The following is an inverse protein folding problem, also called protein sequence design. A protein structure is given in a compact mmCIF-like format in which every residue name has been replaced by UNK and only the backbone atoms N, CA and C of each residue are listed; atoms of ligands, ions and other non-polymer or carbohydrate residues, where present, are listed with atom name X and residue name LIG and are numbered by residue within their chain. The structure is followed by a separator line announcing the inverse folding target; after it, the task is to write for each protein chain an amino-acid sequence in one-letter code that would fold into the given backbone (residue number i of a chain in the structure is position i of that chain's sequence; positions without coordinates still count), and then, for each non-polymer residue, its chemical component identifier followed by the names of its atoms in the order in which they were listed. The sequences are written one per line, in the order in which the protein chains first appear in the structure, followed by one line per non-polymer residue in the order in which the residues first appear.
data_IF_813814283878
#
_entry.id   IF_813814283878
#
_cell.length_a   1.000
_cell.length_b   1.000
_cell.length_c   1.000
_cell.angle_alpha   90.00
_cell.angle_beta   90.00
_cell.angle_gamma   90.00
#
_symmetry.space_group_name_H-M   'P 1'
#
loop_
_entity.id
_entity.type
_entity.pdbx_description
1 polymer ?
#
# COMPACT_ATOMS: atom_id res chain seq x y z
N UNK A 1 12.50 7.22 -7.22
CA UNK A 1 12.05 7.63 -5.76
C UNK A 1 10.12 7.16 -6.25
N UNK A 2 9.65 5.96 -4.93
CA UNK A 2 8.75 5.60 -5.32
C UNK A 2 7.73 5.84 -5.11
N UNK A 3 6.67 6.00 -6.17
CA UNK A 3 5.13 5.82 -6.39
C UNK A 3 4.86 4.96 -5.47
N UNK A 4 4.37 4.55 -5.20
CA UNK A 4 2.98 3.47 -4.90
C UNK A 4 1.95 4.18 -5.01
N UNK A 5 1.59 3.70 -6.57
CA UNK A 5 0.04 3.81 -6.97
C UNK A 5 -0.60 3.37 -6.17
N UNK A 6 -1.10 3.62 -4.98
CA UNK A 6 -1.86 2.49 -4.12
C UNK A 6 -1.54 1.32 -4.74
N UNK A 7 -1.06 0.81 -3.31
CA UNK A 7 -1.32 -1.23 -3.49
C UNK A 7 -2.47 -1.39 -3.60
N UNK A 8 -3.69 -0.47 -3.35
CA UNK A 8 -5.35 -0.66 -3.44
C UNK A 8 -5.56 0.09 -3.66
N UNK A 9 -5.87 0.60 -5.05
CA UNK A 9 -6.91 1.01 -5.83
C UNK A 9 -6.81 1.05 -7.13
N UNK A 10 -6.83 -0.39 -8.03
CA UNK A 10 -7.63 -0.61 -9.26
C UNK A 10 -9.16 0.44 -9.71
N UNK A 11 -9.06 0.88 -10.63
CA UNK A 11 -10.09 1.69 -11.34
C UNK A 11 -11.49 1.02 -11.40
N UNK A 12 -12.05 0.30 -10.24
CA UNK A 12 -13.12 -0.08 -9.78
C UNK A 12 -14.09 -0.02 -9.07
N UNK A 13 -13.54 1.25 -8.77
CA UNK A 13 -14.79 2.36 -7.84
C UNK A 13 -15.27 3.46 -9.43
N UNK A 14 -15.53 2.91 -9.89
CA UNK A 14 -16.85 3.89 -10.77
C UNK A 14 -18.44 3.29 -10.36
N UNK A 15 -18.02 2.94 -8.85
CA UNK A 15 -19.71 3.28 -8.71
C UNK A 15 -19.48 4.75 -8.29
N UNK A 16 -20.91 5.65 -8.68
CA UNK A 16 -21.04 7.09 -8.04
C UNK A 16 -20.47 7.01 -6.57
N UNK A 17 -19.75 7.88 -6.48
CA UNK A 17 -19.36 8.04 -4.84
C UNK A 17 -20.31 8.92 -3.71
N UNK A 18 -21.42 9.06 -4.50
CA UNK A 18 -22.54 9.91 -4.06
C UNK A 18 -23.57 8.18 -3.51
N UNK A 19 -23.72 7.27 -3.38
CA UNK A 19 -24.20 6.17 -2.96
C UNK A 19 -23.38 5.46 -1.49
N UNK A 20 -22.85 5.58 -1.25
CA UNK A 20 -22.47 4.72 0.04
C UNK A 20 -22.54 5.66 1.63
N UNK A 21 -23.17 6.45 1.48
CA UNK A 21 -23.44 6.92 2.49
C UNK A 21 -24.99 7.14 3.23
N UNK A 22 -25.66 5.86 2.74
CA UNK A 22 -26.53 5.64 3.21
C UNK A 22 -27.23 4.10 3.93
N UNK A 23 -26.26 3.88 4.72
CA UNK A 23 -26.55 2.41 5.75
C UNK A 23 -26.28 3.12 7.32
N UNK A 24 -26.93 3.59 8.01
CA UNK A 24 -26.33 3.61 9.38
C UNK A 24 -27.39 2.22 9.87
N UNK A 25 -27.39 1.10 10.39
CA UNK A 25 -27.78 -0.08 10.88
C UNK A 25 -27.88 0.57 13.01
N UNK A 26 -28.84 0.46 13.51
CA UNK A 26 -28.99 0.47 14.53
C UNK A 26 -28.42 -0.30 15.49
N UNK A 27 -27.69 -0.60 16.11
CA UNK A 27 -27.92 -1.67 17.50
C UNK A 27 -28.16 -0.91 18.81
N UNK A 28 -28.99 -0.86 19.44
CA UNK A 28 -29.17 -0.37 20.76
C UNK A 28 -28.43 -1.70 21.46
N UNK A 29 -27.60 -0.90 22.00
CA UNK A 29 -27.17 -1.15 23.50
C UNK A 29 -27.07 -0.09 24.53
N UNK A 30 -27.53 -0.29 25.63
CA UNK A 30 -28.17 0.57 26.48
C UNK A 30 -26.98 1.14 27.44
N UNK A 31 -26.44 2.16 27.36
CA UNK A 31 -25.06 2.87 28.15
C UNK A 31 -25.73 4.65 28.23
N UNK A 32 -26.37 5.03 29.04
CA UNK A 32 -26.61 6.57 29.67
C UNK A 32 -25.31 7.94 28.89
N UNK A 33 -25.83 7.88 27.57
CA UNK A 33 -25.31 8.75 26.99
C UNK A 33 -25.54 9.92 26.35
N UNK A 34 -25.53 11.11 26.35
CA UNK A 34 -26.23 12.59 25.96
C UNK A 34 -26.57 11.91 24.79
N UNK A 35 -27.51 11.88 24.41
CA UNK A 35 -28.29 11.84 22.99
C UNK A 35 -27.99 12.64 22.28
N UNK A 36 -27.17 12.89 21.42
CA UNK A 36 -27.25 13.54 19.82
C UNK A 36 -28.28 13.44 19.02
N UNK A 37 -29.05 14.94 19.12
CA UNK A 37 -30.14 15.01 18.33
C UNK A 37 -30.78 14.29 16.58
N UNK A 38 -31.43 13.56 16.69
CA UNK A 38 -32.25 12.47 15.96
C UNK A 38 -32.10 13.37 14.70
N UNK A 39 -31.91 13.09 13.25
CA UNK A 39 -32.63 13.51 11.90
C UNK A 39 -33.82 13.50 12.01
N UNK A 40 -34.37 12.24 12.58
CA UNK A 40 -35.89 12.28 12.42
C UNK A 40 -36.25 13.13 14.04
N UNK A 41 -37.13 13.69 13.97
CA UNK A 41 -37.85 13.82 15.62
C UNK A 41 -39.07 12.50 15.09
N UNK A 42 -38.64 11.84 15.92
CA UNK A 42 -39.88 10.40 16.13
C UNK A 42 -41.42 10.73 16.69
N UNK A 43 -41.70 12.13 16.78
CA UNK A 43 -42.79 12.76 17.74
C UNK A 43 -43.60 13.10 17.19
N UNK A 44 -42.97 13.94 15.79
CA UNK A 44 -43.60 14.65 14.96
C UNK A 44 -43.05 14.42 13.42
N UNK A 45 -42.57 12.96 13.44
CA UNK A 45 -42.60 12.55 12.20
C UNK A 45 -41.98 13.67 11.04
N UNK A 46 -41.20 14.72 11.87
CA UNK A 46 -40.48 15.26 10.74
C UNK A 46 -39.20 15.74 10.63
N UNK A 47 -37.91 16.02 9.71
CA UNK A 47 -36.72 15.84 9.61
C UNK A 47 -36.62 17.13 10.86
N UNK A 48 -35.13 17.20 11.50
CA UNK A 48 -34.66 18.25 12.04
C UNK A 48 -33.77 18.69 11.20
N UNK A 49 -34.40 19.94 10.32
CA UNK A 49 -34.19 20.82 9.27
C UNK A 49 -32.14 21.08 9.70
N UNK A 50 -32.38 21.79 11.49
CA UNK A 50 -30.74 21.84 11.99
C UNK A 50 -29.93 20.51 11.69
N UNK A 51 -30.03 19.87 11.99
CA UNK A 51 -29.41 18.44 11.98
C UNK A 51 -29.34 18.17 10.22
N UNK A 52 -29.83 18.08 9.72
CA UNK A 52 -29.76 17.29 7.82
C UNK A 52 -28.91 18.82 7.72
N UNK A 53 -28.96 20.20 7.51
CA UNK A 53 -27.99 21.29 7.44
C UNK A 53 -26.87 21.20 7.34
N UNK A 54 -26.40 20.94 8.74
CA UNK A 54 -25.19 20.65 9.61
C UNK A 54 -24.37 19.44 8.41
N UNK A 55 -25.39 18.28 8.66
CA UNK A 55 -24.86 17.08 8.08
C UNK A 55 -24.31 17.31 6.36
N UNK A 56 -25.22 18.14 6.02
CA UNK A 56 -24.69 18.26 4.34
C UNK A 56 -23.83 19.28 4.19
N UNK A 57 -23.39 20.26 5.18
CA UNK A 57 -22.79 21.34 4.89
C UNK A 57 -20.92 20.07 5.40
N UNK A 58 -21.55 19.20 6.40
CA UNK A 58 -20.26 18.47 6.85
C UNK A 58 -19.56 17.05 5.21
N UNK A 59 -20.88 17.10 4.95
CA UNK A 59 -20.70 16.11 3.59
C UNK A 59 -19.97 16.95 2.23
N UNK A 60 -20.45 18.22 2.65
CA UNK A 60 -20.09 19.22 1.44
C UNK A 60 -18.41 18.94 1.61
N UNK A 61 -17.99 19.28 2.43
CA UNK A 61 -16.70 19.89 3.41
C UNK A 61 -15.55 18.36 3.09
N UNK A 62 -16.28 17.61 3.35
CA UNK A 62 -16.02 15.85 3.12
C UNK A 62 -15.70 15.47 1.69
N UNK A 63 -16.40 16.06 0.82
CA UNK A 63 -16.15 16.27 -0.52
C UNK A 63 -15.10 16.93 -1.27
N UNK A 64 -15.31 17.85 -0.50
CA UNK A 64 -14.35 19.34 -1.36
C UNK A 64 -12.80 18.34 -0.90
N UNK A 65 -12.78 18.07 0.83
CA UNK A 65 -11.19 17.20 1.01
C UNK A 65 -11.03 16.09 0.82
N UNK A 66 -11.91 14.94 -0.30
CA UNK A 66 -11.61 14.23 -1.22
C UNK A 66 -10.95 14.24 -2.59
N UNK A 67 -11.61 15.33 -2.84
CA UNK A 67 -10.85 15.52 -4.21
C UNK A 67 -9.66 16.36 -4.12
N UNK A 68 -9.48 16.95 -3.17
CA UNK A 68 -8.03 17.64 -2.95
C UNK A 68 -6.96 16.88 -2.78
N UNK A 69 -7.16 15.62 -2.62
CA UNK A 69 -6.45 14.99 -1.71
C UNK A 69 -6.28 13.83 -3.00
N UNK A 70 -7.05 13.68 -3.91
CA UNK A 70 -7.12 13.17 -5.08
C UNK A 70 -6.37 13.76 -6.28
N UNK A 71 -6.78 14.78 -6.71
CA UNK A 71 -6.09 15.87 -7.37
C UNK A 71 -4.31 16.19 -7.06
N UNK A 72 -4.02 16.24 -5.69
CA UNK A 72 -2.68 16.14 -4.99
C UNK A 72 -2.23 15.19 -5.54
N UNK A 73 -2.47 13.64 -5.28
CA UNK A 73 -2.12 12.35 -5.36
C UNK A 73 -1.31 12.19 -6.98
N UNK A 74 -2.91 12.81 -7.94
CA UNK A 74 -2.23 12.56 -8.98
C UNK A 74 -1.49 13.59 -9.98
N UNK A 75 -1.20 15.13 -9.00
CA UNK A 75 -0.05 15.86 -9.63
C UNK A 75 1.34 15.14 -8.78
N UNK A 76 0.86 13.90 -8.13
CA UNK A 76 2.52 13.34 -7.15
C UNK A 76 3.17 14.29 -6.34
N UNK A 77 1.65 15.47 -5.56
CA UNK A 77 2.09 16.93 -5.18
C UNK A 77 1.93 15.96 -3.24
N UNK A 78 2.87 15.28 -2.74
CA UNK A 78 2.79 14.43 -1.80
C UNK A 78 2.54 15.24 -0.45
N UNK A 79 2.91 16.82 -0.08
CA UNK A 79 3.16 18.02 0.74
C UNK A 79 1.76 18.41 0.45
N UNK A 80 1.28 18.34 -0.27
CA UNK A 80 -0.37 18.74 -0.54
C UNK A 80 -1.12 18.12 0.10
N UNK A 81 -0.93 16.58 -0.38
CA UNK A 81 -1.78 15.37 0.57
C UNK A 81 -1.91 15.61 1.94
N UNK A 82 -0.08 15.95 2.46
CA UNK A 82 -0.37 15.71 3.57
C UNK A 82 -0.84 17.12 4.52
N UNK A 83 -0.76 18.11 3.90
CA UNK A 83 -1.39 19.20 4.23
C UNK A 83 -3.35 19.11 4.39
N UNK A 84 -3.76 18.24 3.29
CA UNK A 84 -5.04 17.99 3.10
C UNK A 84 -5.35 17.26 4.20
N UNK A 85 -4.43 16.27 4.67
CA UNK A 85 -4.78 15.15 5.67
C UNK A 85 -5.15 15.66 7.36
N UNK A 86 -3.86 16.69 7.07
CA UNK A 86 -3.95 17.75 8.36
C UNK A 86 -5.57 18.44 8.69
N UNK A 87 -5.73 19.12 7.11
CA UNK A 87 -6.85 19.29 7.44
C UNK A 87 -8.07 18.76 7.91
N UNK A 88 -7.81 17.17 7.12
CA UNK A 88 -9.40 16.26 7.50
C UNK A 88 -8.99 15.90 8.95
N UNK A 89 -7.99 15.58 9.94
CA UNK A 89 -7.43 15.40 11.20
C UNK A 89 -8.64 16.55 11.92
N UNK A 90 -8.25 17.57 11.54
CA UNK A 90 -8.97 19.17 12.24
C UNK A 90 -10.04 18.71 12.40
N UNK A 91 -10.96 18.73 11.13
CA UNK A 91 -12.21 18.32 10.75
C UNK A 91 -12.82 16.96 11.47
N UNK A 92 -12.18 16.05 11.40
CA UNK A 92 -12.70 15.12 12.86
C UNK A 92 -12.95 15.73 14.27
N UNK A 93 -11.82 16.01 14.85
CA UNK A 93 -11.55 16.69 15.70
C UNK A 93 -13.11 17.99 16.15
N UNK A 94 -13.61 18.37 15.03
CA UNK A 94 -14.58 19.61 15.23
C UNK A 94 -15.91 19.11 14.84
N UNK A 95 -16.19 17.54 14.04
CA UNK A 95 -17.32 16.95 13.72
C UNK A 95 -17.47 16.01 14.44
N UNK A 96 -16.38 15.32 15.52
CA UNK A 96 -16.85 14.31 15.94
C UNK A 96 -17.05 12.77 15.33
N UNK A 97 -16.88 11.66 16.03
CA UNK A 97 -16.57 10.33 15.75
C UNK A 97 -18.51 9.91 15.03
N UNK A 98 -19.68 10.68 15.63
CA UNK A 98 -20.71 10.37 14.98
C UNK A 98 -21.16 10.63 13.82
N UNK A 99 -20.27 12.12 13.02
CA UNK A 99 -20.48 12.89 11.85
C UNK A 99 -19.17 12.07 10.68
N UNK A 100 -18.49 11.77 11.21
CA UNK A 100 -17.19 10.91 10.18
C UNK A 100 -17.09 9.77 11.16
N UNK A 101 -17.08 8.70 10.79
CA UNK A 101 -16.40 7.24 10.92
C UNK A 101 -14.98 6.88 11.56
N UNK A 102 -14.70 6.09 12.24
CA UNK A 102 -13.27 5.51 13.04
C UNK A 102 -12.80 5.48 11.66
N UNK A 103 -13.58 4.77 10.72
CA UNK A 103 -12.67 5.08 9.21
C UNK A 103 -11.91 6.09 8.63
N UNK A 104 -12.57 7.22 8.63
CA UNK A 104 -12.40 8.05 8.27
C UNK A 104 -10.85 8.52 8.90
N UNK A 105 -10.58 8.59 9.93
CA UNK A 105 -9.07 9.13 10.82
C UNK A 105 -8.33 8.18 9.93
N UNK A 106 -8.95 6.91 9.67
CA UNK A 106 -7.63 5.74 9.63
C UNK A 106 -7.11 6.00 8.01
N UNK A 107 -7.83 5.95 7.07
CA UNK A 107 -8.21 6.08 5.85
C UNK A 107 -7.03 7.92 5.70
N UNK A 108 -7.43 8.85 6.49
CA UNK A 108 -6.70 9.62 6.45
C UNK A 108 -4.87 9.35 6.84
N UNK A 109 -4.80 8.83 7.82
CA UNK A 109 -3.38 8.50 8.62
C UNK A 109 -2.88 7.64 7.02
N UNK A 110 -3.30 6.26 7.00
CA UNK A 110 -2.66 5.85 5.29
C UNK A 110 -2.50 6.41 4.37
N UNK A 111 -3.52 7.70 4.06
CA UNK A 111 -2.92 8.69 3.05
C UNK A 111 -1.37 9.18 3.61
N UNK A 112 -1.60 9.85 4.85
CA UNK A 112 -0.65 10.43 5.18
C UNK A 112 0.63 9.62 5.48
N UNK A 113 0.67 8.34 6.29
CA UNK A 113 1.57 7.59 5.72
C UNK A 113 2.27 7.25 4.23
N UNK A 114 1.57 7.02 3.72
CA UNK A 114 1.51 6.62 2.08
C UNK A 114 2.33 7.89 1.51
N UNK A 115 2.36 8.93 1.87
CA UNK A 115 2.61 10.46 1.28
C UNK A 115 4.12 10.69 2.07
N UNK A 116 4.24 10.39 2.91
CA UNK A 116 5.32 10.28 4.00
C UNK A 116 6.79 9.09 3.34
N UNK A 117 5.76 8.39 3.60
CA UNK A 117 6.62 6.94 2.38
C UNK A 117 7.31 7.64 1.19
N UNK A 118 6.60 8.12 0.28
CA UNK A 118 6.65 8.68 -1.10
C UNK A 118 7.96 9.87 -0.79
N UNK A 119 7.90 10.03 -0.15
CA UNK A 119 9.02 11.74 0.48
C UNK A 119 10.06 11.04 1.16
N UNK A 120 10.01 9.94 1.52
CA UNK A 120 10.93 9.15 2.07
C UNK A 120 11.32 9.62 3.78
N UNK A 121 10.31 10.37 4.40
CA UNK A 121 10.17 10.30 5.65
C UNK A 121 9.48 9.04 6.50
N UNK A 122 10.30 7.94 6.47
CA UNK A 122 10.04 6.59 7.31
C UNK A 122 9.44 6.66 8.55
N UNK A 123 10.12 7.51 9.45
CA UNK A 123 9.72 7.93 10.57
C UNK A 123 8.35 8.48 10.92
N UNK A 124 7.69 9.56 10.05
CA UNK A 124 6.55 9.96 10.24
C UNK A 124 5.54 9.13 9.51
N UNK A 125 6.28 8.15 8.21
CA UNK A 125 5.26 7.03 7.93
C UNK A 125 4.98 6.23 8.80
N UNK A 126 5.82 5.59 9.94
CA UNK A 126 5.56 4.69 10.81
C UNK A 126 4.38 5.38 11.97
N UNK A 127 5.20 6.57 12.25
CA UNK A 127 4.46 7.17 13.34
C UNK A 127 2.59 7.50 12.93
N UNK A 128 2.45 7.84 11.81
CA UNK A 128 1.21 7.77 11.16
C UNK A 128 0.31 6.38 11.10
N UNK A 129 1.15 5.38 10.59
CA UNK A 129 0.55 4.03 10.33
C UNK A 129 0.04 3.51 11.49
N UNK A 130 1.22 3.63 12.44
CA UNK A 130 1.05 2.76 14.17
C UNK A 130 -0.12 3.95 14.81
N UNK A 131 -0.87 4.87 14.74
CA UNK A 131 -2.14 5.67 14.76
C UNK A 131 -2.95 5.16 14.49
N UNK A 132 -2.86 4.71 12.80
CA UNK A 132 -3.97 3.75 12.08
C UNK A 132 -4.38 2.62 12.87
N UNK A 133 -3.01 1.99 13.19
CA UNK A 133 -2.91 0.12 13.51
C UNK A 133 -4.04 0.63 15.19
N UNK A 134 -3.59 1.97 15.85
CA UNK A 134 -4.05 1.99 17.15
C UNK A 134 -5.38 2.52 17.02
N UNK A 135 -5.85 3.20 16.16
CA UNK A 135 -7.01 3.35 16.01
C UNK A 135 -8.35 2.87 15.61
N UNK A 136 -7.35 1.38 15.01
CA UNK A 136 -8.49 0.00 14.70
C UNK A 136 -8.27 -0.72 15.90
N UNK A 137 -7.29 -0.55 16.40
CA UNK A 137 -7.88 -1.58 17.54
C UNK A 137 -8.28 -1.20 18.78
N UNK A 138 -8.72 -0.01 19.02
CA UNK A 138 -9.70 0.38 20.04
C UNK A 138 -11.09 -0.53 19.47
N UNK A 139 -11.39 -0.05 18.24
CA UNK A 139 -12.66 -0.62 17.87
C UNK A 139 -12.58 -2.01 18.24
N UNK A 140 -13.90 -2.66 18.76
CA UNK A 140 -14.27 -4.10 19.33
C UNK A 140 -14.15 -4.87 17.92
N UNK A 141 -13.85 -5.69 18.49
CA UNK A 141 -13.40 -7.26 17.25
C UNK A 141 -14.20 -7.59 16.37
N UNK A 142 -15.87 -7.82 17.13
CA UNK A 142 -16.63 -8.05 16.17
C UNK A 142 -16.54 -7.02 15.19
N UNK A 143 -16.73 -5.89 15.05
CA UNK A 143 -16.76 -4.84 14.16
C UNK A 143 -15.78 -3.98 13.05
N UNK A 144 -14.43 -4.62 14.39
CA UNK A 144 -13.24 -4.14 13.81
C UNK A 144 -12.90 -4.54 12.08
N UNK A 145 -12.44 -3.75 10.83
CA UNK A 145 -12.64 -3.57 9.96
C UNK A 145 -10.69 -4.50 9.91
N UNK A 146 -11.02 -5.93 9.46
CA UNK A 146 -9.64 -6.83 9.07
C UNK A 146 -8.95 -6.52 7.83
N UNK A 147 -9.80 -6.01 6.79
CA UNK A 147 -8.85 -5.35 5.57
C UNK A 147 -8.16 -4.52 6.03
N UNK A 148 -8.43 -3.52 6.48
CA UNK A 148 -8.43 -2.29 6.81
C UNK A 148 -6.93 -2.25 7.90
N UNK A 149 -7.09 -2.98 8.51
CA UNK A 149 -5.70 -3.37 9.62
C UNK A 149 -4.91 -4.03 8.38
N UNK A 150 -5.04 -4.92 8.10
CA UNK A 150 -4.04 -5.53 6.95
C UNK A 150 -3.54 -4.54 6.05
N UNK A 151 -4.61 -3.87 5.28
CA UNK A 151 -3.70 -2.92 4.55
C UNK A 151 -2.67 -1.69 5.91
N UNK A 152 -3.10 -1.71 6.84
CA UNK A 152 -1.98 -0.62 7.66
C UNK A 152 -1.05 -1.74 7.82
N UNK A 153 -1.11 -2.72 8.54
CA UNK A 153 0.08 -3.99 8.69
C UNK A 153 1.19 -3.71 7.46
N UNK A 154 0.52 -3.94 6.43
CA UNK A 154 1.26 -4.09 5.11
C UNK A 154 1.80 -2.96 4.66
N UNK A 155 1.39 -1.75 5.00
CA UNK A 155 2.41 -0.24 4.17
C UNK A 155 3.19 -0.11 5.48
N UNK A 156 3.21 -0.82 6.76
CA UNK A 156 3.95 -0.40 8.09
C UNK A 156 4.79 -1.52 7.50
N UNK A 157 5.11 -2.79 6.92
CA UNK A 157 5.97 -3.47 6.70
C UNK A 157 6.90 -2.91 5.52
N UNK A 158 6.37 -2.20 4.64
CA UNK A 158 7.26 -1.63 3.12
C UNK A 158 7.79 -0.48 4.12
N UNK A 159 7.17 0.44 4.99
CA UNK A 159 8.45 1.14 5.49
C UNK A 159 9.12 0.53 6.41
N UNK A 160 8.88 -0.44 6.96
CA UNK A 160 10.22 -1.01 8.29
C UNK A 160 10.97 -1.73 6.86
N UNK A 161 11.06 -1.78 5.86
CA UNK A 161 11.74 -2.24 4.74
C UNK A 161 12.91 -1.55 4.09
N UNK A 162 12.06 -0.18 4.06
CA UNK A 162 13.08 0.71 3.36
C UNK A 162 13.91 1.12 4.62
N UNK A 163 13.07 1.01 6.08
CA UNK A 163 14.38 1.48 7.27
C UNK A 163 14.94 0.38 7.65
N UNK A 164 15.28 -0.94 6.64
CA UNK A 164 16.19 -1.96 6.90
C UNK A 164 15.91 -2.77 7.94
N UNK A 165 14.60 -2.75 8.65
CA UNK A 165 14.46 -3.44 9.75
C UNK A 165 13.39 -4.88 8.99
N UNK A 166 14.35 -5.73 8.38
CA UNK A 166 13.96 -6.80 7.78
C UNK A 166 13.04 -7.95 7.81
N UNK A 167 13.82 -7.90 9.57
CA UNK A 167 13.21 -9.52 9.77
C UNK A 167 11.60 -8.94 10.80
N UNK A 168 11.40 -7.98 11.06
CA UNK A 168 10.08 -7.29 11.46
C UNK A 168 9.36 -7.21 9.96
N UNK A 169 9.45 -6.62 9.21
CA UNK A 169 8.80 -6.54 7.98
C UNK A 169 8.34 -7.83 7.53
N UNK A 170 9.40 -9.05 7.10
CA UNK A 170 8.67 -10.68 7.23
C UNK A 170 7.99 -11.12 7.80
N UNK A 171 8.17 -10.73 9.11
CA UNK A 171 7.24 -11.59 10.08
C UNK A 171 6.13 -10.58 9.90
N UNK A 172 5.51 -9.13 9.35
CA UNK A 172 4.28 -8.69 9.94
C UNK A 172 3.76 -9.07 8.13
N UNK A 173 4.69 -9.37 7.21
CA UNK A 173 3.95 -9.22 5.97
C UNK A 173 3.43 -10.46 5.38
N UNK A 174 4.18 -11.80 6.54
CA UNK A 174 3.88 -13.10 6.87
C UNK A 174 2.44 -13.26 7.38
N UNK A 175 2.37 -12.75 8.76
CA UNK A 175 1.13 -12.51 9.34
C UNK A 175 0.03 -12.19 8.46
N UNK A 176 0.39 -11.20 7.72
CA UNK A 176 -0.83 -10.52 6.81
C UNK A 176 -1.16 -11.43 5.52
N UNK A 177 -0.49 -12.32 4.26
CA UNK A 177 -0.57 -13.32 4.26
C UNK A 177 -1.17 -14.51 4.59
N UNK A 178 -0.91 -15.02 6.11
CA UNK A 178 -1.41 -15.73 6.53
C UNK A 178 -3.02 -15.20 6.47
N UNK A 179 -3.05 -14.59 7.01
CA UNK A 179 -4.60 -13.76 7.70
C UNK A 179 -5.42 -13.98 5.79
N UNK A 180 -4.90 -13.83 4.81
CA UNK A 180 -5.69 -13.78 3.20
C UNK A 180 -5.47 -15.03 2.89
N UNK A 181 -4.85 -15.68 3.42
CA UNK A 181 -4.77 -17.28 2.13
C UNK A 181 -5.80 -18.02 3.40
N UNK A 182 -5.95 -17.91 5.09
CA UNK A 182 -6.86 -18.99 6.00
C UNK A 182 -8.07 -17.99 6.31
N UNK A 183 -7.73 -16.77 6.95
CA UNK A 183 -8.72 -16.26 7.86
C UNK A 183 -9.85 -15.35 6.90
N UNK A 184 -9.68 -14.94 5.99
CA UNK A 184 -10.26 -14.31 5.22
C UNK A 184 -11.33 -14.50 4.03
N UNK A 185 -11.32 -16.35 4.30
CA UNK A 185 -12.32 -17.08 3.70
C UNK A 185 -13.81 -17.21 4.61
N UNK A 186 -13.14 -16.71 5.71
CA UNK A 186 -14.78 -16.37 6.90
C UNK A 186 -15.41 -15.06 7.22
N UNK A 187 -14.99 -14.09 6.45
CA UNK A 187 -14.75 -12.58 6.43
C UNK A 187 -15.65 -12.38 5.74
N UNK A 188 -16.66 -11.06 6.28
CA UNK A 188 -17.79 -10.60 4.81
C UNK A 188 -17.05 -10.73 3.42
N UNK A 189 -18.12 -10.78 2.07
CA UNK A 189 -17.66 -10.73 0.83
C UNK A 189 -16.22 -9.55 0.26
N UNK A 190 -16.96 -8.18 0.98
CA UNK A 190 -16.09 -6.83 1.05
C UNK A 190 -14.82 -7.14 1.28
N UNK A 191 -14.70 -8.11 2.39
CA UNK A 191 -13.07 -8.29 3.08
C UNK A 191 -12.40 -8.97 2.58
N UNK A 192 -13.37 -10.25 1.82
CA UNK A 192 -12.60 -11.25 1.16
C UNK A 192 -12.08 -10.49 -0.11
N UNK A 193 -12.51 -9.71 -1.03
CA UNK A 193 -12.08 -8.99 -2.60
C UNK A 193 -10.84 -8.21 -1.84
N UNK A 194 -11.18 -7.58 -0.82
CA UNK A 194 -9.98 -6.61 -0.45
C UNK A 194 -8.58 -7.61 -0.16
N UNK A 195 -8.67 -8.45 0.88
CA UNK A 195 -7.49 -9.68 0.59
C UNK A 195 -6.83 -10.16 -0.79
N UNK A 196 -7.42 -10.52 -1.30
CA UNK A 196 -7.57 -11.37 -3.08
C UNK A 196 -6.29 -9.82 -3.63
N UNK A 197 -7.11 -8.90 -3.69
CA UNK A 197 -6.16 -7.51 -4.01
C UNK A 197 -4.90 -6.83 -3.43
N UNK A 198 -5.04 -7.11 -1.76
CA UNK A 198 -3.78 -7.34 -1.37
C UNK A 198 -2.79 -7.95 -1.03
N UNK A 199 -3.33 -9.44 -1.88
CA UNK A 199 -2.15 -10.78 -1.68
C UNK A 199 -0.62 -10.55 -2.48
N UNK A 200 -1.02 -9.81 -3.87
CA UNK A 200 -0.32 -9.79 -4.49
C UNK A 200 1.02 -8.62 -4.27
N UNK A 201 0.79 -7.21 -3.22
CA UNK A 201 1.56 -6.50 -3.19
C UNK A 201 2.50 -7.10 -1.75
N UNK A 202 1.35 -8.10 -0.94
CA UNK A 202 2.39 -8.93 0.20
C UNK A 202 2.98 -9.73 -0.29
N UNK A 203 2.99 -10.68 -1.25
CA UNK A 203 3.79 -11.12 -1.55
C UNK A 203 4.93 -10.72 -2.51
N UNK A 204 4.91 -9.71 -3.10
CA UNK A 204 5.87 -8.58 -3.67
C UNK A 204 6.63 -8.36 -2.51
N UNK A 205 6.35 -7.91 -0.50
CA UNK A 205 6.71 -7.08 0.12
C UNK A 205 7.76 -8.27 0.15
N UNK A 206 7.08 -9.62 0.29
CA UNK A 206 7.98 -10.67 1.18
C UNK A 206 9.34 -10.99 -0.09
N UNK A 207 8.96 -10.76 -1.17
CA UNK A 207 9.88 -11.04 -2.05
C UNK A 207 11.17 -9.91 -2.06
N UNK A 208 10.56 -8.76 -1.87
CA UNK A 208 11.80 -8.12 -1.85
C UNK A 208 12.90 -8.17 -0.34
N UNK A 209 11.89 -8.57 0.96
CA UNK A 209 12.34 -9.06 2.13
C UNK A 209 13.32 -9.98 1.88
N UNK A 210 13.12 -11.43 1.22
CA UNK A 210 14.38 -12.42 0.81
C UNK A 210 15.51 -11.66 0.41
N UNK A 211 15.15 -10.96 -0.81
CA UNK A 211 16.02 -10.14 -1.36
C UNK A 211 16.81 -9.27 -0.46
N UNK A 212 16.75 -8.50 0.63
CA UNK A 212 17.44 -7.79 1.49
C UNK A 212 17.70 -8.81 2.39
N UNK A 213 17.42 -10.18 2.74
CA UNK A 213 18.19 -10.87 3.54
C UNK A 213 19.10 -11.67 3.11
N UNK A 214 19.43 -11.59 1.68
CA UNK A 214 20.51 -12.71 0.28
C UNK A 214 21.27 -11.69 0.48
N UNK A 215 20.84 -9.99 0.09
CA UNK A 215 22.04 -9.36 0.35
C UNK A 215 23.06 -9.32 1.59
N UNK A 216 22.41 -9.14 2.74
CA UNK A 216 22.79 -9.08 4.18
C UNK A 216 23.95 -10.25 4.41
N UNK A 217 23.28 -11.40 3.75
CA UNK A 217 23.63 -12.71 4.00
C UNK A 217 25.10 -12.85 3.22
N UNK A 218 25.03 -12.61 1.77
CA UNK A 218 26.12 -11.79 1.37
C UNK A 218 27.33 -11.31 1.82
N UNK A 219 26.98 -10.32 2.36
CA UNK A 219 27.62 -8.95 2.98
C UNK A 219 28.49 -9.83 4.56
N UNK A 220 28.08 -10.57 4.95
CA UNK A 220 28.41 -11.51 6.44
C UNK A 220 28.70 -12.82 5.80
N UNK A 221 29.09 -12.97 4.64
CA UNK A 221 30.14 -13.96 3.95
C UNK A 221 29.58 -15.42 3.38
N UNK A 222 28.28 -15.50 3.85
CA UNK A 222 27.67 -16.72 3.32
C UNK A 222 27.24 -16.51 1.84
N UNK A 223 26.32 -17.22 0.71
CA UNK A 223 26.68 -17.11 -0.65
C UNK A 223 24.82 -16.57 -0.89
N UNK A 224 23.63 -16.61 0.25
CA UNK A 224 22.59 -15.95 0.13
C UNK A 224 21.59 -16.86 -1.24
N UNK A 225 22.09 -17.67 -1.88
CA UNK A 225 21.49 -18.27 -3.09
C UNK A 225 19.96 -18.45 -3.03
N UNK A 226 19.67 -19.35 -1.60
CA UNK A 226 18.80 -19.98 -1.05
C UNK A 226 17.49 -18.59 -1.31
N UNK A 227 17.87 -18.08 -0.51
CA UNK A 227 17.36 -16.30 -0.39
C UNK A 227 16.41 -15.59 -1.68
N UNK A 228 17.78 -15.51 -2.75
CA UNK A 228 17.57 -15.01 -3.85
C UNK A 228 16.78 -15.75 -4.68
N UNK A 229 16.60 -17.27 -4.61
CA UNK A 229 15.73 -17.84 -4.99
C UNK A 229 14.41 -18.20 -4.65
N UNK A 230 14.42 -18.39 -3.65
CA UNK A 230 13.27 -17.81 -2.52
C UNK A 230 12.41 -16.65 -2.95
N UNK A 231 13.47 -15.33 -3.15
CA UNK A 231 12.72 -14.23 -3.79
C UNK A 231 12.54 -14.29 -4.90
N UNK A 232 13.10 -14.99 -6.01
CA UNK A 232 12.58 -15.31 -7.29
C UNK A 232 11.31 -16.11 -7.63
N UNK A 233 11.15 -16.84 -6.92
CA UNK A 233 9.54 -17.40 -6.88
C UNK A 233 8.94 -16.35 -6.68
N UNK A 234 8.76 -15.85 -5.77
CA UNK A 234 7.62 -14.33 -5.38
C UNK A 234 7.70 -13.55 -6.30
N UNK A 235 8.62 -13.16 -6.87
CA UNK A 235 8.83 -11.59 -7.31
C UNK A 235 8.17 -12.06 -9.19
N UNK A 236 8.85 -13.02 -9.70
CA UNK A 236 8.02 -13.72 -10.98
C UNK A 236 6.81 -13.61 -10.97
N UNK A 237 6.22 -14.43 -9.63
CA UNK A 237 4.74 -14.35 -9.65
C UNK A 237 3.87 -13.26 -9.67
N UNK A 238 4.60 -12.12 -8.99
CA UNK A 238 4.13 -10.90 -8.69
C UNK A 238 4.07 -10.14 -10.50
N UNK A 239 5.08 -9.80 -10.62
CA UNK A 239 5.39 -9.31 -11.89
C UNK A 239 4.89 -9.33 -13.01
N UNK A 240 4.13 -10.74 -13.36
CA UNK A 240 2.85 -11.14 -14.60
C UNK A 240 1.47 -10.00 -13.94
N UNK A 241 1.21 -9.72 -12.79
CA UNK A 241 0.17 -9.15 -12.28
C UNK A 241 0.71 -7.66 -12.54
N UNK A 242 1.59 -7.14 -11.61
CA UNK A 242 1.70 -5.68 -12.83
C UNK A 242 1.84 -5.40 -13.46
N UNK A 243 2.42 -6.19 -14.36
CA UNK A 243 2.51 -5.90 -15.84
C UNK A 243 0.94 -5.95 -16.49
N UNK A 244 0.00 -7.03 -15.99
CA UNK A 244 -1.32 -7.21 -16.56
C UNK A 244 -2.00 -5.48 -16.16
N UNK A 245 -1.70 -4.58 -14.54
CA UNK A 245 -2.49 -3.58 -14.39
C UNK A 245 -1.26 -2.02 -14.86
N UNK A 246 -0.40 -2.51 -15.93
CA UNK A 246 0.66 -1.56 -15.84
C UNK A 246 0.76 -0.54 -15.29
N UNK A 247 1.33 -0.92 -13.77
CA UNK A 247 1.94 -0.17 -12.84
C UNK A 247 3.31 -0.30 -13.20
N UNK A 248 3.48 0.81 -13.92
CA UNK A 248 5.04 1.37 -14.24
C UNK A 248 6.15 1.08 -13.35
N UNK A 249 5.80 1.78 -11.73
CA UNK A 249 6.81 1.57 -11.30
C UNK A 249 7.13 0.55 -10.27
N UNK A 250 5.89 -0.46 -10.07
CA UNK A 250 5.83 -2.00 -9.56
C UNK A 250 6.62 -2.79 -10.19
N UNK A 251 6.42 -2.39 -12.06
CA UNK A 251 7.20 -3.42 -12.63
C UNK A 251 8.76 -3.03 -12.32
N UNK A 252 9.08 -1.81 -12.57
CA UNK A 252 10.36 -1.20 -12.62
C UNK A 252 10.99 -2.14 -11.35
N UNK A 253 10.29 -1.48 -10.18
CA UNK A 253 11.05 -1.82 -9.01
C UNK A 253 11.17 -3.34 -8.86
N UNK A 254 10.15 -3.98 -9.57
CA UNK A 254 10.14 -5.55 -9.63
C UNK A 254 11.09 -6.44 -10.74
N UNK A 255 11.17 -5.74 -11.73
CA UNK A 255 12.18 -6.10 -12.40
C UNK A 255 13.08 -5.79 -12.43
N UNK A 256 14.00 -4.91 -11.41
CA UNK A 256 15.26 -4.69 -11.04
C UNK A 256 15.80 -5.62 -9.70
N UNK A 257 15.23 -5.81 -9.22
CA UNK A 257 15.04 -6.91 -8.31
C UNK A 257 15.10 -8.03 -8.41
N UNK A 258 13.94 -8.71 -9.64
CA UNK A 258 14.39 -9.92 -10.03
C UNK A 258 16.11 -10.17 -11.35
N UNK A 259 16.48 -8.94 -11.59
CA UNK A 259 17.55 -9.10 -12.06
C UNK A 259 18.71 -8.97 -11.14
N UNK A 260 18.63 -8.42 -9.87
CA UNK A 260 19.62 -8.71 -9.15
C UNK A 260 19.54 -10.47 -8.35
N UNK A 261 18.53 -10.89 -7.80
CA UNK A 261 18.78 -11.92 -7.60
C UNK A 261 19.16 -13.28 -8.96
N UNK A 262 18.45 -12.94 -10.01
CA UNK A 262 19.21 -14.30 -10.85
C UNK A 262 20.63 -13.77 -11.24
N UNK A 263 21.41 -12.67 -10.76
CA UNK A 263 23.00 -12.58 -10.75
C UNK A 263 23.40 -13.15 -9.15
N UNK A 264 22.78 -12.80 -8.36
CA UNK A 264 22.70 -13.42 -6.94
C UNK A 264 22.62 -14.98 -6.63
N UNK A 265 22.27 -15.84 -7.94
CA UNK A 265 21.62 -17.49 -8.05
C UNK A 265 22.99 -17.71 -9.46
N UNK A 266 23.58 -16.49 -9.40
CA UNK A 266 24.67 -16.77 -11.18
C UNK A 266 23.92 -17.10 -12.00
N UNK A 267 22.87 -17.30 -12.29
CA UNK A 267 21.95 -17.36 -13.56
C UNK A 267 22.51 -16.19 -14.59
N UNK A 268 23.34 -15.68 -15.00
CA UNK A 268 23.69 -14.80 -15.67
C UNK A 268 23.21 -14.35 -16.97
N UNK A 269 22.54 -15.69 -17.69
CA UNK A 269 21.95 -15.31 -19.29
C UNK A 269 20.39 -14.68 -18.23
N UNK A 270 19.72 -15.17 -17.12
CA UNK A 270 18.59 -14.35 -17.53
C UNK A 270 18.71 -13.16 -16.39
N UNK A 271 19.48 -12.61 -15.90
CA UNK A 271 19.69 -11.82 -15.43
C UNK A 271 20.25 -10.36 -16.33
N UNK A 272 20.82 -10.81 -17.76
CA UNK A 272 21.10 -10.61 -18.70
C UNK A 272 19.61 -9.62 -19.81
N UNK A 273 18.40 -11.28 -19.61
CA UNK A 273 17.30 -10.81 -20.48
C UNK A 273 16.80 -10.53 -19.34
N UNK A 274 16.31 -10.40 -18.09
CA UNK A 274 16.17 -9.34 -17.30
C UNK A 274 16.17 -7.73 -17.50
N UNK A 275 17.63 -7.24 -17.52
CA UNK A 275 17.78 -6.46 -17.93
C UNK A 275 17.88 -5.23 -19.36
N UNK A 276 17.75 -6.42 -19.99
CA UNK A 276 16.56 -5.94 -21.37
C UNK A 276 15.65 -5.88 -21.59
N UNK A 277 14.24 -6.55 -20.79
CA UNK A 277 13.18 -6.24 -20.45
C UNK A 277 12.62 -5.21 -19.69
N UNK A 278 13.71 -4.70 -18.41
CA UNK A 278 13.82 -3.40 -17.77
C UNK A 278 14.07 -2.07 -18.94
N UNK A 279 14.95 -2.35 -19.70
CA UNK A 279 15.16 -1.46 -20.24
C UNK A 279 14.37 -1.04 -21.67
N UNK A 280 13.59 -2.35 -21.77
CA UNK A 280 12.39 -2.35 -22.93
C UNK A 280 11.10 -1.31 -22.58
N UNK A 281 10.82 -1.94 -21.09
CA UNK A 281 9.66 -1.23 -20.41
C UNK A 281 10.41 0.41 -19.76
N UNK A 282 11.20 0.83 -19.36
CA UNK A 282 11.29 2.06 -19.13
C UNK A 282 11.32 2.55 -20.88
N UNK A 283 11.85 2.58 -21.52
CA UNK A 283 11.64 3.13 -22.52
C UNK A 283 10.34 3.37 -23.55
N UNK A 284 9.47 2.13 -23.31
CA UNK A 284 8.06 2.22 -23.83
C UNK A 284 7.11 3.81 -22.61
N UNK A 285 7.96 4.10 -21.69
CA UNK A 285 7.64 4.45 -20.77
C UNK A 285 7.84 5.99 -20.52
N UNK A 286 9.03 6.47 -21.74
CA UNK A 286 9.43 7.56 -21.58
C UNK A 286 10.90 7.81 -20.71
N UNK A 287 11.14 6.88 -20.10
CA UNK A 287 11.51 7.23 -19.11
C UNK A 287 13.40 7.20 -18.87
N UNK A 288 13.94 7.87 -19.98
CA UNK A 288 15.24 8.32 -20.16
C UNK A 288 16.41 7.76 -18.80
N UNK A 289 15.94 7.92 -17.73
CA UNK A 289 16.66 7.53 -16.30
C UNK A 289 16.99 6.07 -16.32
N UNK A 290 15.81 5.34 -16.29
CA UNK A 290 15.57 4.53 -16.45
C UNK A 290 16.64 3.59 -17.39
N UNK A 291 16.08 4.30 -18.57
CA UNK A 291 16.91 3.59 -19.82
C UNK A 291 18.36 3.83 -19.21
N UNK A 292 19.27 4.71 -19.32
CA UNK A 292 20.58 4.53 -18.71
C UNK A 292 20.92 3.65 -17.90
N UNK A 293 20.14 3.80 -16.54
CA UNK A 293 20.37 2.81 -15.34
C UNK A 293 20.10 1.44 -15.52
N UNK A 294 19.91 0.87 -16.51
CA UNK A 294 19.43 -0.22 -17.10
C UNK A 294 20.53 -0.57 -18.28
N UNK A 295 20.91 0.31 -18.93
CA UNK A 295 22.08 -0.05 -20.02
C UNK A 295 23.53 0.35 -19.13
N UNK A 296 23.77 0.59 -18.14
CA UNK A 296 24.98 0.50 -16.97
C UNK A 296 25.03 -0.68 -16.72
N UNK A 297 23.73 -1.04 -15.88
CA UNK A 297 23.86 -2.62 -15.28
C UNK A 297 24.11 -3.62 -16.46
N UNK A 298 23.77 -3.41 -17.68
CA UNK A 298 24.08 -4.74 -18.38
C UNK A 298 24.83 -4.46 -19.37
N UNK A 299 26.19 -3.52 -19.22
CA UNK A 299 27.31 -3.36 -19.82
C UNK A 299 27.83 -3.90 -18.31
N UNK A 300 27.87 -3.68 -17.43
CA UNK A 300 28.51 -4.64 -15.89
C UNK A 300 28.51 -5.25 -15.83
N UNK A 301 27.59 -6.49 -16.11
CA UNK A 301 27.27 -7.79 -16.31
C UNK A 301 27.78 -8.31 -17.24
N UNK A 302 27.97 -8.17 -18.51
CA UNK A 302 28.85 -8.47 -20.06
C UNK A 302 30.30 -8.03 -19.28
N UNK A 303 30.53 -7.04 -18.52
CA UNK A 303 32.20 -7.11 -18.24
C UNK A 303 32.75 -7.93 -17.22
N UNK A 304 31.94 -8.17 -15.79
CA UNK A 304 31.87 -9.13 -14.72
C UNK A 304 32.08 -10.65 -15.32
N UNK A 305 31.08 -10.67 -16.71
CA UNK A 305 31.01 -12.10 -16.76
C UNK A 305 30.85 -12.79 -18.09
N UNK A 306 31.38 -11.70 -18.87
CA UNK A 306 31.71 -11.92 -20.33
C UNK A 306 33.03 -12.11 -20.82
N UNK A 307 34.34 -12.46 -19.68
CA UNK A 307 35.20 -13.05 -19.90
C UNK A 307 35.50 -14.90 -19.86
N UNK A 308 34.87 -15.36 -19.35
CA UNK A 308 34.90 -16.83 -19.67
C UNK A 308 34.37 -17.87 -21.02
N UNK A 309 34.09 -17.24 -21.81
CA UNK A 309 34.58 -17.60 -23.13
C UNK A 309 35.51 -17.53 -24.10
N UNK A 310 37.04 -17.51 -23.84
CA UNK A 310 37.92 -16.85 -24.66
C UNK A 310 38.96 -17.65 -24.09
N UNK A 311 38.82 -19.17 -23.67
CA UNK A 311 40.10 -20.11 -23.11
C UNK A 311 39.37 -21.34 -23.12
N UNK A 312 38.84 -22.38 -24.17
CA UNK A 312 39.48 -23.15 -24.55
C UNK A 312 39.45 -23.91 -26.36
N UNK A 313 40.40 -24.06 -27.17
CA UNK A 313 40.45 -24.59 -28.23
C UNK A 313 40.37 -25.73 -27.96
#
# INVERSE_FOLDING_TARGET
MMHFRRVICLPCHHLSYGALWSCVCRTSSVSTSMTSPSPVNVESFTLNETVVKKDMEALERWNELSQVIDSSRAEKANEKVLMAVEKGLGMLAEMGALNAPIQCETLLLLEATQAHYNLQQFEAALESAERAKNTLLETPVAVRDAALLAEVNQLMAYVLLEKGNIDEATTIFTEVLRWIDVDAKSVMPMQAVAAVNMRRSVVTGIGFCYQKQAEKEVASGGDGKELYGKALDLLIEALSVHIDENDYESVKKTLSTVLKCFEGVNDISQAISTGDKYVSWCRRHSDEAGVAQGTAWLKELQKKYGKEGDTTR
#
